data_IF_396301329191
#
_entry.id   IF_396301329191
#
_cell.length_a   1.000
_cell.length_b   1.000
_cell.length_c   1.000
_cell.angle_alpha   90.00
_cell.angle_beta   90.00
_cell.angle_gamma   90.00
#
_symmetry.space_group_name_H-M   'P 1'
#
loop_
_entity.id
_entity.type
_entity.pdbx_description
1 polymer ?
#
# COMPACT_ATOMS: atom_id res chain seq x y z
N UNK A 1 37.11 2.57 25.37
CA UNK A 1 36.20 2.66 25.99
C UNK A 1 34.84 2.91 24.09
N UNK A 2 34.52 4.09 23.62
CA UNK A 2 33.83 4.29 22.79
C UNK A 2 33.83 2.96 21.58
N UNK A 3 34.83 3.21 20.93
CA UNK A 3 35.05 1.72 20.07
C UNK A 3 34.69 0.65 20.55
N UNK A 4 34.75 -0.04 21.78
CA UNK A 4 33.65 -1.35 22.04
C UNK A 4 32.26 -1.39 22.25
N UNK A 5 31.96 0.06 22.43
CA UNK A 5 30.44 0.21 22.43
C UNK A 5 29.93 0.45 20.70
N UNK A 6 30.60 0.99 20.03
CA UNK A 6 30.09 1.16 19.03
C UNK A 6 30.14 -0.06 18.38
N UNK A 7 31.07 -1.39 18.24
CA UNK A 7 31.47 -2.90 17.80
C UNK A 7 29.88 -3.41 18.35
N UNK A 8 30.17 -3.20 20.11
CA UNK A 8 29.00 -3.98 20.14
C UNK A 8 27.36 -3.40 20.03
N UNK A 9 27.07 -2.47 19.39
CA UNK A 9 25.84 -1.54 18.55
C UNK A 9 25.72 -1.95 17.50
N UNK A 10 26.37 -1.79 16.67
CA UNK A 10 26.59 -2.19 15.32
C UNK A 10 26.94 -3.47 14.45
N UNK A 11 27.83 -4.27 15.70
CA UNK A 11 28.37 -5.68 14.92
C UNK A 11 26.94 -6.65 14.22
N UNK A 12 25.68 -6.76 14.64
CA UNK A 12 24.47 -7.26 14.35
C UNK A 12 23.09 -6.27 14.13
N UNK A 13 23.50 -4.81 13.55
CA UNK A 13 22.08 -4.17 13.51
C UNK A 13 22.00 -4.42 12.77
N UNK A 14 20.30 -4.71 12.70
CA UNK A 14 19.23 -4.34 11.39
C UNK A 14 19.20 -3.28 11.25
N UNK A 15 19.01 -2.53 10.03
CA UNK A 15 18.94 -1.35 9.39
C UNK A 15 17.21 -1.00 8.89
N UNK A 16 17.19 -0.12 10.26
CA UNK A 16 15.50 0.51 10.05
C UNK A 16 15.48 1.41 8.88
N UNK A 17 14.42 1.99 8.08
CA UNK A 17 13.72 3.28 7.58
C UNK A 17 14.27 4.30 8.14
N UNK A 18 14.32 5.17 8.41
CA UNK A 18 14.59 6.78 9.57
C UNK A 18 13.10 7.43 9.15
N UNK A 19 12.02 7.62 9.98
CA UNK A 19 11.42 8.90 9.22
C UNK A 19 10.32 8.00 9.49
N UNK A 20 9.41 6.80 9.45
CA UNK A 20 8.57 6.00 9.52
C UNK A 20 7.95 5.76 10.75
N UNK A 21 7.00 6.40 10.84
CA UNK A 21 6.05 6.53 11.81
C UNK A 21 4.92 5.30 11.65
N UNK A 22 4.60 4.74 11.09
CA UNK A 22 3.37 4.00 10.84
C UNK A 22 3.59 2.47 9.52
N UNK A 23 3.75 1.54 9.96
CA UNK A 23 3.71 0.20 8.76
C UNK A 23 2.80 -0.20 8.57
N UNK A 24 1.91 -0.78 7.05
CA UNK A 24 1.26 -1.36 7.14
C UNK A 24 1.39 -2.24 5.65
N UNK A 25 0.13 -2.97 5.41
CA UNK A 25 0.05 -3.76 4.32
C UNK A 25 -1.03 -4.71 3.84
N UNK A 26 -0.66 -4.98 2.44
CA UNK A 26 -1.52 -5.44 1.65
C UNK A 26 -1.29 -6.67 0.86
N UNK A 27 -2.76 -7.00 0.73
CA UNK A 27 -2.58 -7.97 0.02
C UNK A 27 -3.01 -8.00 -1.99
N UNK A 28 -2.43 -7.53 -2.60
CA UNK A 28 -2.80 -7.89 -4.13
C UNK A 28 -3.33 -9.07 -4.32
N UNK A 29 -5.03 -9.34 -3.94
CA UNK A 29 -5.74 -10.30 -4.32
C UNK A 29 -6.40 -10.28 -5.69
N UNK A 30 -5.58 -12.10 -5.85
CA UNK A 30 -6.23 -12.49 -6.88
C UNK A 30 -7.46 -13.48 -6.86
N UNK A 31 -8.28 -13.67 -8.10
CA UNK A 31 -9.08 -14.29 -7.78
C UNK A 31 -9.60 -15.14 -9.01
N UNK A 32 -10.13 -16.64 -8.95
CA UNK A 32 -10.54 -16.75 -10.82
C UNK A 32 -11.98 -16.62 -10.82
N UNK A 33 -12.35 -15.96 -11.45
CA UNK A 33 -13.63 -15.67 -11.52
C UNK A 33 -14.07 -16.44 -13.14
N UNK A 34 -15.04 -17.18 -13.61
CA UNK A 34 -15.75 -17.92 -14.49
C UNK A 34 -13.93 -18.21 -15.70
N UNK A 35 -13.20 -18.55 -15.15
CA UNK A 35 -12.13 -19.65 -15.21
C UNK A 35 -11.08 -18.17 -15.90
N UNK A 36 -11.07 -17.09 -15.98
CA UNK A 36 -9.93 -16.15 -15.67
C UNK A 36 -9.31 -15.26 -14.69
N UNK A 37 -8.15 -14.98 -14.41
CA UNK A 37 -7.66 -14.04 -13.26
C UNK A 37 -8.50 -12.94 -13.18
N UNK A 38 -8.53 -12.55 -12.37
CA UNK A 38 -8.87 -11.02 -11.35
C UNK A 38 -8.39 -10.65 -10.42
N UNK A 39 -8.57 -9.24 -10.43
CA UNK A 39 -7.74 -8.61 -8.67
C UNK A 39 -9.23 -8.25 -8.34
N UNK A 40 -8.84 -8.58 -7.08
CA UNK A 40 -10.28 -8.15 -5.90
C UNK A 40 -10.23 -6.96 -5.40
N UNK A 41 -11.11 -6.08 -5.02
CA UNK A 41 -10.72 -5.00 -4.36
C UNK A 41 -11.92 -5.03 -3.65
N UNK A 42 -11.81 -4.39 -2.52
CA UNK A 42 -12.46 -4.09 -1.77
C UNK A 42 -13.25 -2.60 -1.43
N UNK A 43 -14.21 -2.22 -1.25
CA UNK A 43 -14.92 -0.68 -0.84
C UNK A 43 -14.82 0.04 0.48
N UNK A 44 -14.27 0.41 1.02
CA UNK A 44 -14.49 0.42 2.58
C UNK A 44 -15.85 1.43 2.96
N UNK A 45 -16.06 0.86 4.37
CA UNK A 45 -17.62 0.95 4.65
C UNK A 45 -17.34 3.09 4.85
N UNK A 46 -18.53 3.24 4.65
CA UNK A 46 -19.03 4.86 4.33
C UNK A 46 -19.00 5.00 5.94
N UNK A 47 -18.78 4.19 6.97
CA UNK A 47 -18.84 5.09 8.69
C UNK A 47 -17.24 4.94 9.00
N UNK A 48 -16.63 4.51 8.41
CA UNK A 48 -15.07 3.80 8.81
C UNK A 48 -14.86 6.05 8.78
N UNK A 49 -13.89 6.50 9.96
CA UNK A 49 -13.34 7.82 9.94
C UNK A 49 -11.40 7.71 9.33
N UNK A 50 -11.38 7.07 8.45
CA UNK A 50 -10.26 6.71 7.76
C UNK A 50 -10.63 6.51 6.38
N UNK A 51 -10.56 7.12 5.18
CA UNK A 51 -10.72 6.95 3.83
C UNK A 51 -12.13 6.31 3.56
N UNK A 52 -13.55 6.46 4.00
CA UNK A 52 -14.57 6.32 3.99
C UNK A 52 -15.24 5.96 2.29
N UNK A 53 -15.42 4.90 1.95
CA UNK A 53 -15.82 4.57 0.29
C UNK A 53 -14.54 4.63 -0.64
N UNK A 54 -13.22 5.03 -0.36
CA UNK A 54 -12.29 4.44 -0.48
C UNK A 54 -12.66 3.10 -1.30
N UNK A 55 -11.61 2.74 -2.51
CA UNK A 55 -11.17 1.55 -2.68
C UNK A 55 -9.95 1.16 -2.66
N UNK A 56 -9.69 0.05 -1.89
CA UNK A 56 -8.49 -0.61 -1.67
C UNK A 56 -8.30 -2.03 -1.81
N UNK A 57 -7.03 -2.41 -1.80
CA UNK A 57 -6.56 -3.92 -1.60
C UNK A 57 -7.15 -4.20 0.09
N UNK A 58 -7.26 -5.59 0.47
CA UNK A 58 -7.48 -6.00 1.55
C UNK A 58 -6.03 -5.50 2.79
N UNK A 59 -6.39 -5.28 3.55
CA UNK A 59 -4.87 -4.75 4.22
C UNK A 59 -5.04 -3.79 5.50
N UNK A 60 -4.26 -3.49 6.11
CA UNK A 60 -4.05 -2.44 7.31
C UNK A 60 -3.00 -2.71 7.84
N UNK A 61 -2.98 -2.23 9.07
CA UNK A 61 -1.61 -2.00 10.16
C UNK A 61 -1.31 -3.29 10.29
N UNK A 62 0.40 -3.15 10.43
CA UNK A 62 1.39 -4.21 10.77
C UNK A 62 1.45 -4.04 12.81
N UNK A 63 0.91 -4.97 13.10
CA UNK A 63 0.76 -4.61 14.55
C UNK A 63 2.03 -5.05 15.26
N UNK A 64 2.72 -4.68 16.40
CA UNK A 64 3.62 -5.22 17.35
C UNK A 64 4.31 -6.23 17.68
N UNK A 65 5.28 -7.07 16.49
CA UNK A 65 6.04 -8.29 16.74
C UNK A 65 5.21 -9.07 15.81
N UNK A 66 4.21 -8.73 14.81
CA UNK A 66 3.94 -8.88 13.40
C UNK A 66 4.83 -8.61 12.25
N UNK A 67 4.92 -9.45 11.65
CA UNK A 67 5.94 -9.42 10.73
C UNK A 67 4.46 -8.71 9.38
N UNK A 68 5.06 -7.82 8.23
CA UNK A 68 4.49 -7.11 7.07
C UNK A 68 3.36 -8.31 6.46
N UNK A 69 4.08 -10.12 6.13
CA UNK A 69 3.43 -10.77 5.57
C UNK A 69 2.15 -11.40 6.18
N UNK A 70 2.46 -11.34 7.44
CA UNK A 70 0.92 -12.17 8.19
C UNK A 70 0.41 -10.51 8.89
N UNK A 71 0.62 -9.88 8.71
CA UNK A 71 -0.81 -8.67 8.71
C UNK A 71 -1.16 -8.34 7.48
N UNK A 72 -0.70 -8.75 6.24
CA UNK A 72 -1.28 -8.72 4.98
C UNK A 72 -2.22 -10.10 4.55
N UNK A 73 -2.36 -11.01 5.42
CA UNK A 73 -2.90 -12.41 5.42
C UNK A 73 -4.42 -12.08 6.81
N UNK A 74 -3.72 -11.78 7.58
CA UNK A 74 -4.48 -11.28 8.48
C UNK A 74 -5.74 -10.42 8.11
N UNK A 75 -5.94 -9.43 7.66
CA UNK A 75 -6.45 -8.40 7.28
C UNK A 75 -6.91 -8.79 6.25
N UNK A 76 -6.67 -9.61 4.95
CA UNK A 76 -7.55 -9.62 4.24
C UNK A 76 -8.11 -10.86 4.78
N UNK A 77 -8.23 -12.01 5.47
CA UNK A 77 -9.15 -13.09 6.43
C UNK A 77 -10.22 -12.14 7.12
N UNK A 78 -10.21 -11.40 8.12
CA UNK A 78 -10.47 -10.72 8.74
C UNK A 78 -11.54 -9.57 8.03
N UNK A 79 -10.92 -8.47 7.09
CA UNK A 79 -12.06 -8.05 6.13
C UNK A 79 -12.83 -9.32 4.88
N UNK A 80 -12.08 -9.90 4.35
CA UNK A 80 -12.99 -10.75 3.75
C UNK A 80 -14.12 -11.99 4.70
N UNK A 81 -13.36 -11.79 5.52
CA UNK A 81 -14.56 -13.16 6.52
C UNK A 81 -13.78 -14.77 6.13
N UNK A 82 -12.73 -14.88 5.66
CA UNK A 82 -12.10 -16.04 5.22
C UNK A 82 -11.36 -16.91 6.29
N UNK A 83 -11.61 -17.85 6.19
CA UNK A 83 -10.61 -19.06 6.71
C UNK A 83 -9.36 -18.97 6.31
N UNK A 84 -8.30 -19.16 6.92
CA UNK A 84 -6.69 -19.61 6.60
C UNK A 84 -6.52 -20.10 5.41
N UNK A 85 -7.25 -21.56 5.49
CA UNK A 85 -6.46 -21.96 4.07
C UNK A 85 -7.07 -21.07 2.96
N UNK A 86 -8.11 -20.36 2.68
CA UNK A 86 -8.90 -20.02 1.40
C UNK A 86 -7.30 -18.61 1.06
N UNK A 87 -6.76 -18.17 1.59
CA UNK A 87 -5.55 -17.26 1.50
C UNK A 87 -4.52 -17.93 1.13
N UNK A 88 -3.80 -17.80 -0.07
CA UNK A 88 -2.41 -18.26 -0.30
C UNK A 88 -1.65 -17.22 -0.81
N UNK A 89 -0.80 -16.73 0.49
CA UNK A 89 0.24 -15.74 -0.52
C UNK A 89 1.26 -16.45 -1.46
N UNK A 90 1.66 -15.96 -2.62
CA UNK A 90 3.04 -16.34 -3.57
C UNK A 90 4.08 -15.87 -2.90
N UNK A 91 3.55 -13.99 -2.57
CA UNK A 91 5.28 -13.77 -2.00
C UNK A 91 5.15 -11.75 -2.27
N UNK A 92 6.13 -11.79 -1.62
CA UNK A 92 6.35 -10.15 -1.56
C UNK A 92 6.20 -9.55 -2.43
N UNK A 93 5.80 -8.32 -3.12
CA UNK A 93 5.99 -7.42 -4.33
C UNK A 93 6.18 -5.96 -3.54
N UNK A 94 6.23 -5.30 -4.23
CA UNK A 94 6.94 -3.80 -3.86
C UNK A 94 6.52 -3.37 -2.79
N UNK A 95 7.25 -2.44 -1.60
CA UNK A 95 6.69 -1.28 -0.98
C UNK A 95 6.99 0.04 -1.30
N UNK A 96 6.01 1.10 -0.74
CA UNK A 96 5.41 2.04 -0.77
C UNK A 96 6.43 2.89 0.35
N UNK A 97 6.88 4.16 0.17
CA UNK A 97 6.75 4.82 1.25
C UNK A 97 6.16 6.48 1.09
N UNK A 98 5.39 6.49 1.81
CA UNK A 98 4.55 7.68 1.37
C UNK A 98 4.98 8.69 1.85
N UNK A 99 4.60 10.04 1.25
CA UNK A 99 4.80 11.15 1.67
C UNK A 99 4.70 12.05 3.68
N UNK A 100 3.95 10.53 4.14
CA UNK A 100 3.21 11.28 5.29
C UNK A 100 3.92 10.07 6.10
N UNK A 101 5.23 9.80 6.48
CA UNK A 101 6.09 8.65 6.94
C UNK A 101 5.84 7.48 7.12
N UNK A 102 4.48 7.01 6.20
CA UNK A 102 4.26 5.27 6.24
C UNK A 102 5.23 4.85 5.18
N UNK A 103 5.36 3.40 5.32
CA UNK A 103 5.62 2.31 4.66
C UNK A 103 4.86 1.38 4.44
N UNK A 104 4.25 1.02 3.42
CA UNK A 104 3.37 0.20 3.21
C UNK A 104 3.76 -0.88 2.25
N UNK A 105 3.68 -2.11 2.78
CA UNK A 105 4.19 -3.78 2.03
C UNK A 105 2.94 -4.04 1.42
N UNK A 106 3.66 -4.71 0.06
CA UNK A 106 2.60 -5.43 -0.46
C UNK A 106 3.18 -6.74 -1.04
N UNK A 107 1.77 -7.84 -0.59
CA UNK A 107 2.23 -9.09 -1.08
C UNK A 107 1.11 -9.70 -2.32
N UNK A 108 1.26 -10.91 -2.70
CA UNK A 108 1.14 -10.88 -4.02
C UNK A 108 0.31 -12.40 -3.54
N UNK A 109 -0.77 -12.56 -3.66
CA UNK A 109 -1.89 -13.48 -3.14
C UNK A 109 -2.72 -13.97 -3.70
N UNK A 110 -3.25 -15.48 -4.05
CA UNK A 110 -4.41 -16.09 -4.17
C UNK A 110 -5.20 -16.25 -3.42
N UNK A 111 -7.05 -15.71 -3.22
CA UNK A 111 -8.13 -16.42 -2.83
C UNK A 111 -8.66 -17.69 -3.42
N UNK A 112 -8.53 -18.89 -2.76
CA UNK A 112 -8.60 -19.98 -3.69
C UNK A 112 -10.64 -20.36 -3.14
N UNK A 113 -11.30 -19.34 -3.23
CA UNK A 113 -12.75 -19.26 -2.63
C UNK A 113 -13.65 -18.44 -3.63
N UNK A 114 -14.89 -19.17 -3.87
CA UNK A 114 -15.84 -18.28 -5.33
C UNK A 114 -16.13 -17.10 -4.41
N UNK A 115 -16.30 -16.27 -5.58
CA UNK A 115 -16.75 -14.78 -4.94
C UNK A 115 -17.83 -15.06 -4.35
N UNK A 116 -18.93 -15.42 -4.61
CA UNK A 116 -20.24 -15.96 -4.23
C UNK A 116 -20.24 -16.00 -2.33
N UNK A 117 -19.18 -16.69 -2.28
CA UNK A 117 -18.62 -17.24 -0.80
C UNK A 117 -18.21 -15.87 -0.08
N UNK A 118 -17.36 -14.94 -0.66
CA UNK A 118 -16.86 -13.94 0.28
C UNK A 118 -17.71 -13.12 0.95
N UNK A 119 -18.00 -13.03 1.87
CA UNK A 119 -19.15 -12.29 3.19
C UNK A 119 -17.84 -11.13 3.63
N UNK A 120 -17.37 -9.70 3.20
CA UNK A 120 -17.03 -8.99 4.30
C UNK A 120 -17.78 -8.63 5.28
N UNK A 121 -16.76 -8.17 6.47
CA UNK A 121 -17.03 -7.74 7.18
C UNK A 121 -17.32 -6.53 7.32
N UNK A 122 -17.62 -6.00 8.53
CA UNK A 122 -18.52 -4.28 9.04
C UNK A 122 -17.25 -3.28 8.56
N UNK A 123 -16.22 -3.42 8.05
CA UNK A 123 -15.60 -2.74 7.93
C UNK A 123 -15.86 -1.98 5.53
N UNK A 124 -15.85 -3.18 5.37
CA UNK A 124 -16.01 -3.33 3.92
C UNK A 124 -17.28 -3.22 3.66
N UNK A 125 -17.50 -2.35 3.22
CA UNK A 125 -19.23 -2.11 2.04
C UNK A 125 -19.43 -3.08 1.41
N UNK A 126 -18.33 -3.21 0.22
CA UNK A 126 -18.49 -4.15 -0.65
C UNK A 126 -17.29 -4.69 -1.35
N UNK A 127 -17.25 -5.67 -2.09
CA UNK A 127 -16.04 -6.27 -2.79
C UNK A 127 -16.14 -6.39 -4.58
N UNK A 128 -15.72 -6.23 -5.22
CA UNK A 128 -15.56 -6.25 -6.50
C UNK A 128 -14.44 -7.17 -7.52
N UNK A 129 -14.77 -7.20 -8.23
CA UNK A 129 -13.56 -8.22 -9.24
C UNK A 129 -12.96 -7.61 -10.62
N UNK A 130 -12.10 -7.05 -10.84
CA UNK A 130 -11.67 -6.19 -12.39
C UNK A 130 -10.84 -7.26 -13.51
N UNK A 131 -10.94 -7.66 -13.94
CA UNK A 131 -10.09 -9.00 -15.17
C UNK A 131 -8.61 -8.47 -15.02
N UNK A 132 -7.65 -9.25 -14.91
CA UNK A 132 -6.33 -9.02 -14.65
C UNK A 132 -6.18 -8.65 -16.51
N UNK A 133 -6.48 -8.58 -17.29
CA UNK A 133 -6.48 -8.59 -19.05
C UNK A 133 -7.09 -6.93 -18.89
N UNK A 134 -7.65 -6.30 -18.06
CA UNK A 134 -8.37 -4.78 -18.37
C UNK A 134 -6.98 -4.13 -18.13
N UNK A 135 -5.88 -4.59 -16.64
CA UNK A 135 -5.24 -3.80 -16.29
C UNK A 135 -3.73 -4.37 -17.53
N UNK A 136 -3.58 -5.43 -18.12
CA UNK A 136 -2.38 -5.40 -19.20
C UNK A 136 -2.90 -4.26 -20.33
N UNK A 137 -4.05 -4.76 -20.65
CA UNK A 137 -4.54 -3.83 -21.97
C UNK A 137 -4.47 -2.06 -21.58
N UNK A 138 -4.57 -1.84 -20.58
CA UNK A 138 -4.99 -0.62 -20.22
C UNK A 138 -4.35 0.52 -19.42
N UNK A 139 -3.69 1.41 -19.84
CA UNK A 139 -2.60 2.11 -18.80
C UNK A 139 -3.45 3.30 -18.04
N UNK A 140 -3.01 3.28 -16.83
CA UNK A 140 -4.00 4.62 -15.89
C UNK A 140 -3.35 5.35 -16.43
N UNK A 141 -4.70 6.66 -15.82
CA UNK A 141 -4.83 8.13 -15.79
C UNK A 141 -3.73 8.37 -14.83
N UNK A 142 -2.55 9.23 -15.65
CA UNK A 142 -1.33 9.89 -14.51
C UNK A 142 -1.92 11.14 -14.46
N UNK A 143 -1.52 12.00 -13.05
CA UNK A 143 -1.53 13.07 -12.93
C UNK A 143 -0.45 13.70 -11.63
N UNK A 144 0.19 14.59 -11.62
CA UNK A 144 1.47 14.99 -10.64
C UNK A 144 0.45 15.80 -9.88
N UNK A 145 0.91 15.38 -8.71
CA UNK A 145 0.94 16.36 -7.36
C UNK A 145 2.12 16.90 -7.29
N UNK A 146 2.55 17.71 -6.18
CA UNK A 146 3.76 18.09 -5.51
C UNK A 146 3.72 18.26 -4.16
N UNK A 147 5.18 17.53 -3.79
CA UNK A 147 5.76 17.48 -2.51
C UNK A 147 6.33 19.32 -1.73
N UNK A 148 5.76 19.82 -1.14
CA UNK A 148 6.59 21.25 -0.99
C UNK A 148 6.89 20.86 0.36
N UNK A 149 7.76 22.32 1.01
CA UNK A 149 8.46 22.02 1.92
C UNK A 149 8.05 23.42 2.92
N UNK A 150 6.84 23.28 3.71
CA UNK A 150 5.97 24.42 4.50
C UNK A 150 7.15 24.63 5.65
N UNK A 151 8.06 25.85 5.89
CA UNK A 151 8.79 26.19 6.76
C UNK A 151 8.38 27.00 8.20
N UNK A 152 8.60 26.40 9.23
CA UNK A 152 7.77 27.36 10.29
C UNK A 152 9.04 28.81 10.66
N UNK A 153 7.66 29.68 10.93
CA UNK A 153 8.53 31.13 10.98
C UNK A 153 9.47 30.99 12.11
N UNK A 154 9.60 30.10 12.89
CA UNK A 154 10.95 30.29 14.01
C UNK A 154 12.44 29.47 13.26
N UNK A 155 12.13 28.94 12.00
CA UNK A 155 12.92 28.42 11.73
C UNK A 155 14.67 29.17 11.35
N UNK A 156 15.79 28.75 11.89
CA UNK A 156 16.95 29.06 11.92
C UNK A 156 17.87 29.31 10.53
N UNK A 157 16.95 29.98 9.74
CA UNK A 157 17.80 30.65 8.41
C UNK A 157 19.28 30.59 8.81
N UNK A 158 19.87 31.51 9.27
CA UNK A 158 21.23 31.73 9.98
C UNK A 158 22.32 30.74 9.88
N UNK A 159 21.43 29.54 10.45
CA UNK A 159 22.24 28.12 10.53
C UNK A 159 22.36 27.76 9.16
N UNK A 160 21.90 27.69 8.31
CA UNK A 160 21.93 27.48 6.53
C UNK A 160 22.52 27.83 5.83
N UNK A 161 23.74 27.69 4.73
CA UNK A 161 23.99 27.64 3.46
C UNK A 161 22.62 28.57 2.93
N UNK A 162 23.45 29.76 2.21
CA UNK A 162 22.15 30.60 1.85
C UNK A 162 20.71 31.01 2.30
N UNK A 163 21.15 31.31 3.73
CA UNK A 163 19.96 31.26 4.57
C UNK A 163 18.44 31.67 4.13
N UNK A 164 17.77 32.55 3.83
CA UNK A 164 16.52 33.10 3.27
C UNK A 164 16.20 32.27 1.83
N UNK A 165 17.50 32.34 1.05
CA UNK A 165 17.38 31.84 -0.23
C UNK A 165 17.40 30.22 -0.34
N UNK A 166 17.73 29.90 0.83
CA UNK A 166 17.93 28.35 0.24
C UNK A 166 16.58 27.56 -0.54
N UNK A 167 17.12 27.27 -1.42
CA UNK A 167 16.28 26.47 -2.55
C UNK A 167 15.88 24.75 -1.93
N UNK A 168 14.73 24.98 -1.81
CA UNK A 168 14.19 23.77 -0.93
C UNK A 168 13.61 22.45 -2.41
N UNK A 169 13.95 21.12 -2.30
CA UNK A 169 13.45 20.35 -3.67
C UNK A 169 11.91 20.67 -3.45
N UNK A 170 11.61 20.31 -4.52
CA UNK A 170 10.33 20.14 -4.69
C UNK A 170 10.08 18.77 -5.11
N UNK A 171 9.46 18.15 -4.39
CA UNK A 171 9.48 16.26 -4.50
C UNK A 171 8.20 16.65 -5.80
N UNK A 172 8.28 15.25 -6.73
CA UNK A 172 7.02 14.71 -7.11
C UNK A 172 6.16 13.67 -7.07
N UNK A 173 4.69 13.79 -7.02
CA UNK A 173 3.77 12.41 -6.63
C UNK A 173 3.28 11.98 -7.77
N UNK A 174 3.17 11.35 -8.21
CA UNK A 174 2.46 10.52 -9.11
C UNK A 174 1.15 9.65 -8.62
N UNK A 175 0.06 10.14 -8.45
CA UNK A 175 -1.33 9.93 -8.66
C UNK A 175 -1.65 9.37 -9.86
N UNK A 176 -2.20 7.88 -9.63
CA UNK A 176 -2.64 7.08 -10.90
C UNK A 176 -4.36 6.76 -10.72
N UNK A 177 -5.20 6.29 -11.70
CA UNK A 177 -6.33 6.15 -11.90
C UNK A 177 -6.55 5.57 -12.95
N UNK A 178 -7.20 4.00 -12.64
CA UNK A 178 -8.29 3.12 -13.27
C UNK A 178 -9.77 3.22 -13.13
N UNK A 179 -10.60 3.18 -14.39
CA UNK A 179 -11.82 3.87 -14.25
C UNK A 179 -12.56 2.11 -14.76
N UNK A 180 -13.09 1.80 -14.00
CA UNK A 180 -13.35 -0.03 -14.55
C UNK A 180 -15.15 0.31 -14.24
N UNK A 181 -16.23 -0.10 -15.20
CA UNK A 181 -17.13 0.57 -14.81
C UNK A 181 -17.57 1.60 -14.44
N UNK A 182 -18.45 1.14 -13.04
CA UNK A 182 -18.37 2.71 -12.10
C UNK A 182 -17.72 2.66 -10.81
N UNK A 183 -16.60 1.73 -10.81
CA UNK A 183 -15.14 1.78 -10.20
C UNK A 183 -14.17 3.09 -10.35
N UNK A 184 -13.53 4.19 -10.04
CA UNK A 184 -12.55 4.49 -9.57
C UNK A 184 -11.43 4.57 -8.68
N UNK A 185 -10.49 3.64 -9.55
CA UNK A 185 -9.30 2.77 -8.76
C UNK A 185 -8.02 3.79 -8.78
N UNK A 186 -8.02 4.66 -7.76
CA UNK A 186 -7.03 5.67 -7.33
C UNK A 186 -6.05 5.47 -6.62
N UNK A 187 -5.17 6.20 -6.41
CA UNK A 187 -4.13 6.89 -5.40
C UNK A 187 -3.24 5.38 -5.50
N UNK A 188 -2.95 5.11 -4.01
CA UNK A 188 -1.71 4.27 -3.78
C UNK A 188 -2.53 3.07 -4.11
N UNK A 189 -3.44 2.22 -3.96
CA UNK A 189 -4.01 0.85 -4.27
C UNK A 189 -3.86 0.98 -5.80
N UNK A 190 -4.20 2.10 -6.82
CA UNK A 190 -3.79 2.12 -8.65
C UNK A 190 -2.27 1.95 -8.27
N UNK A 191 -1.92 2.38 -7.48
CA UNK A 191 -0.27 2.63 -7.67
C UNK A 191 0.93 1.25 -7.89
N UNK A 192 -0.06 0.71 -6.60
CA UNK A 192 0.60 -0.80 -6.53
C UNK A 192 -0.54 -1.83 -7.76
N UNK A 193 -1.23 -1.27 -8.26
CA UNK A 193 -1.95 -2.15 -8.91
C UNK A 193 -0.86 -1.90 -10.37
N UNK A 194 -1.02 -0.84 -10.98
CA UNK A 194 0.37 -0.05 -12.02
C UNK A 194 1.30 -1.10 -11.74
N UNK A 195 2.47 -0.99 -10.85
CA UNK A 195 3.61 -1.90 -10.64
C UNK A 195 3.23 -3.64 -10.54
N UNK A 196 2.63 -3.51 -9.95
CA UNK A 196 2.48 -5.25 -10.35
C UNK A 196 1.86 -5.95 -11.96
N UNK A 197 1.17 -5.13 -12.52
CA UNK A 197 0.26 -5.51 -13.89
C UNK A 197 1.57 -4.98 -14.45
N UNK A 198 2.93 -4.23 -14.48
CA UNK A 198 4.11 -3.86 -15.04
C UNK A 198 5.17 -4.97 -14.85
N UNK A 199 4.77 -5.90 -14.06
CA UNK A 199 6.48 -7.07 -13.99
C UNK A 199 5.50 -8.48 -14.74
N UNK A 200 4.29 -7.92 -14.84
CA UNK A 200 3.80 -9.17 -15.64
C UNK A 200 4.15 -9.28 -17.31
N UNK A 201 3.95 -7.78 -17.56
CA UNK A 201 4.33 -7.16 -18.93
C UNK A 201 5.81 -7.38 -19.20
N UNK A 202 7.04 -7.77 -18.52
CA UNK A 202 8.15 -8.33 -18.61
C UNK A 202 8.37 -9.58 -18.88
#
# INVERSE_FOLDING_TARGET
MYKDKIVRVYENYLPKALGIESYFSVLISLIEVEGSTHLLFEQRSNHLTRQPGEISFPGGKVEPGETPEYAALREAQEELNLEPNFVKIIGPSDYFVTPFNDLIYSFVGFLEVDLEEIKPNDEVESVFTVPLEYFLIHEPLKYEAYIIHEINEDFPYELIPKGKDYEWRIGKYPIYFYIYENHVIWGITARFTYEFVKKLKL
#
